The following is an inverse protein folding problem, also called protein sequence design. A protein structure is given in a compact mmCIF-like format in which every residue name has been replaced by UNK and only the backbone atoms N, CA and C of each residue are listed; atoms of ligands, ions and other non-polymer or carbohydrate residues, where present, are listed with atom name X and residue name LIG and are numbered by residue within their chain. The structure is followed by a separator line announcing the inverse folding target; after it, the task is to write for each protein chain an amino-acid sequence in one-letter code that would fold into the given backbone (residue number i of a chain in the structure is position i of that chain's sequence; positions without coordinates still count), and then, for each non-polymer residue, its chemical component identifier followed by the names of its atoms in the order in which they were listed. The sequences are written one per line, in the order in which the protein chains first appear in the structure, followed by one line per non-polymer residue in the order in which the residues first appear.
data_IF_229641282502
#
_entry.id   IF_229641282502
#
_cell.length_a   1.000
_cell.length_b   1.000
_cell.length_c   1.000
_cell.angle_alpha   90.00
_cell.angle_beta   90.00
_cell.angle_gamma   90.00
#
_symmetry.space_group_name_H-M   'P 1'
#
loop_
_entity.id
_entity.type
_entity.pdbx_description
1 polymer ?
#
# COMPACT_ATOMS: atom_id res chain seq x y z
N UNK A 1 30.36 42.33 -8.53
CA UNK A 1 30.53 41.27 -6.99
C UNK A 1 29.32 41.74 -5.91
N UNK A 2 28.78 43.17 -5.62
CA UNK A 2 27.61 42.51 -4.66
C UNK A 2 26.33 42.03 -5.08
N UNK A 3 26.07 41.85 -6.47
CA UNK A 3 24.73 40.89 -6.59
C UNK A 3 25.08 39.21 -6.84
N UNK A 4 25.98 38.56 -6.24
CA UNK A 4 26.39 37.50 -6.19
C UNK A 4 26.67 37.32 -5.03
N UNK A 5 26.96 38.14 -3.88
CA UNK A 5 26.94 38.16 -2.40
C UNK A 5 25.66 37.98 -1.83
N UNK A 6 24.92 38.93 -2.57
CA UNK A 6 23.06 39.37 -2.20
C UNK A 6 22.64 37.94 -2.80
N UNK A 7 22.60 37.15 -3.86
CA UNK A 7 22.37 35.86 -3.92
C UNK A 7 22.77 35.06 -3.45
N UNK A 8 24.06 35.14 -2.58
CA UNK A 8 24.56 34.04 -1.64
C UNK A 8 23.84 34.21 -0.53
N UNK A 9 23.44 35.24 0.09
CA UNK A 9 22.95 35.95 1.00
C UNK A 9 21.09 34.90 1.17
N UNK A 10 20.64 35.65 0.18
CA UNK A 10 19.58 35.06 0.17
C UNK A 10 19.53 33.12 0.02
N UNK A 11 19.78 32.56 -0.52
CA UNK A 11 20.52 31.18 -0.67
C UNK A 11 20.33 30.28 0.71
N UNK A 12 21.24 31.08 1.43
CA UNK A 12 21.81 30.31 2.82
C UNK A 12 20.28 31.15 3.69
N UNK A 13 19.68 31.97 3.73
CA UNK A 13 18.64 32.16 4.42
C UNK A 13 18.03 31.79 3.58
N UNK A 14 17.33 30.85 2.41
CA UNK A 14 16.28 29.89 2.23
C UNK A 14 16.24 28.79 2.91
N UNK A 15 17.80 28.09 2.93
CA UNK A 15 18.28 26.72 3.75
C UNK A 15 17.76 27.17 5.15
N UNK A 16 17.85 28.23 5.87
CA UNK A 16 18.06 28.60 7.22
C UNK A 16 16.32 28.32 7.29
N UNK A 17 15.86 28.58 6.75
CA UNK A 17 14.14 28.62 7.04
C UNK A 17 12.97 27.34 5.92
N UNK A 18 14.17 26.42 5.44
CA UNK A 18 13.64 24.96 5.35
C UNK A 18 13.48 24.16 6.92
N UNK A 19 11.96 24.33 6.72
CA UNK A 19 11.64 23.41 7.90
C UNK A 19 11.27 21.56 7.28
N UNK A 20 11.93 21.44 8.16
CA UNK A 20 11.80 19.27 7.73
C UNK A 20 10.36 18.90 7.55
N UNK A 21 9.98 18.36 6.56
CA UNK A 21 8.59 18.21 6.61
C UNK A 21 8.41 16.94 6.83
N UNK A 22 7.72 16.57 8.13
CA UNK A 22 7.53 15.57 9.04
C UNK A 22 6.76 14.32 8.08
N UNK A 23 6.87 13.68 7.73
CA UNK A 23 6.34 12.59 7.02
C UNK A 23 5.19 12.00 7.92
N UNK A 24 4.35 11.51 8.01
CA UNK A 24 3.18 11.54 8.56
C UNK A 24 3.84 9.76 9.63
N UNK A 25 3.55 10.57 10.83
CA UNK A 25 3.64 9.36 12.03
C UNK A 25 2.82 8.56 12.07
N UNK A 26 1.63 8.75 12.25
CA UNK A 26 0.52 7.55 12.10
C UNK A 26 -0.58 8.40 11.53
N UNK A 27 -1.27 7.38 11.09
CA UNK A 27 -2.93 7.96 10.65
C UNK A 27 -3.66 6.15 10.37
N UNK A 28 -4.56 6.64 9.38
CA UNK A 28 -5.60 5.92 8.93
C UNK A 28 -5.24 5.73 7.80
N UNK A 29 -5.69 5.01 6.74
CA UNK A 29 -6.22 4.93 5.14
C UNK A 29 -7.28 3.36 4.42
N UNK A 30 -7.76 3.98 4.09
CA UNK A 30 -8.78 2.65 3.36
C UNK A 30 -8.17 2.83 2.44
N UNK A 31 -8.40 1.53 1.10
CA UNK A 31 -8.41 1.92 -0.15
C UNK A 31 -9.63 0.59 -0.44
N UNK A 32 -9.95 0.54 -1.76
CA UNK A 32 -10.60 -0.71 -2.47
C UNK A 32 -9.46 -1.10 -3.51
N UNK A 33 -9.84 -2.58 -3.48
CA UNK A 33 -8.60 -3.97 -3.97
C UNK A 33 -9.58 -4.16 -5.45
N UNK A 34 -9.24 -3.73 -6.34
CA UNK A 34 -9.83 -3.89 -7.72
C UNK A 34 -9.41 -5.27 -8.37
N UNK A 35 -10.11 -6.09 -8.81
CA UNK A 35 -9.65 -7.21 -9.84
C UNK A 35 -10.59 -8.52 -8.89
N UNK A 36 -10.01 -9.66 -8.99
CA UNK A 36 -10.49 -10.43 -8.41
C UNK A 36 -9.71 -11.00 -7.35
N UNK A 37 -9.65 -11.24 -5.58
CA UNK A 37 -10.63 -10.57 -5.51
C UNK A 37 -11.11 -9.26 -5.54
N UNK A 38 -12.31 -8.83 -5.20
CA UNK A 38 -12.58 -7.80 -5.34
C UNK A 38 -12.50 -7.10 -3.38
N UNK A 39 -12.15 -6.63 -3.28
CA UNK A 39 -12.06 -6.31 -1.86
C UNK A 39 -11.92 -4.78 -1.49
N UNK A 40 -11.96 -4.83 0.10
CA UNK A 40 -11.64 -3.76 0.47
C UNK A 40 -10.20 -3.75 1.36
N UNK A 41 -9.38 -2.70 1.99
CA UNK A 41 -8.39 -2.66 2.72
C UNK A 41 -8.57 -1.59 3.42
N UNK A 42 -7.78 -1.47 4.72
CA UNK A 42 -7.52 -0.85 5.59
C UNK A 42 -6.15 -0.50 6.59
N UNK A 43 -5.51 0.88 6.77
CA UNK A 43 -4.72 0.67 6.82
C UNK A 43 -4.32 1.40 8.08
N UNK A 44 -3.80 1.14 9.41
CA UNK A 44 -3.75 1.84 10.36
C UNK A 44 -2.43 1.85 10.95
N UNK A 45 -1.56 3.19 10.75
CA UNK A 45 -0.14 3.38 10.99
C UNK A 45 0.00 3.84 12.59
N UNK A 46 0.82 2.91 13.56
CA UNK A 46 0.96 3.18 14.77
C UNK A 46 2.32 3.72 14.78
N UNK A 47 3.07 4.06 13.82
CA UNK A 47 4.85 5.19 14.09
C UNK A 47 4.45 5.16 12.24
N UNK A 48 5.40 5.61 11.99
CA UNK A 48 6.37 6.05 10.90
C UNK A 48 6.37 4.71 10.34
N UNK A 49 7.08 3.55 10.72
CA UNK A 49 7.67 2.58 10.44
C UNK A 49 6.84 1.06 10.89
N UNK A 50 5.29 1.39 11.67
CA UNK A 50 4.77 0.40 12.00
C UNK A 50 3.45 0.70 11.65
N UNK A 51 2.33 -0.55 11.07
CA UNK A 51 0.86 -0.55 10.75
C UNK A 51 0.15 -2.01 10.88
N UNK A 52 -0.72 -1.77 11.44
CA UNK A 52 -1.63 -2.83 11.05
C UNK A 52 -2.34 -2.84 9.49
N UNK A 53 -2.30 -4.08 8.90
CA UNK A 53 -3.05 -3.95 7.90
C UNK A 53 -4.19 -5.28 7.83
N UNK A 54 -5.05 -4.52 7.24
CA UNK A 54 -6.10 -5.26 7.38
C UNK A 54 -7.07 -5.53 5.88
N UNK A 55 -7.25 -6.77 5.52
CA UNK A 55 -7.95 -6.98 3.82
C UNK A 55 -9.20 -7.81 3.86
N UNK A 56 -9.84 -6.94 3.23
CA UNK A 56 -11.48 -8.41 3.17
C UNK A 56 -11.63 -8.14 1.34
N UNK A 57 -11.63 -9.57 1.38
CA UNK A 57 -11.64 -10.01 -0.21
C UNK A 57 -12.91 -10.53 -0.80
N UNK A 58 -13.86 -10.76 -1.58
CA UNK A 58 -14.53 -11.71 -2.41
C UNK A 58 -14.22 -11.79 -3.61
N UNK A 59 -14.17 -12.91 -3.78
CA UNK A 59 -13.72 -13.94 -5.16
C UNK A 59 -15.20 -14.40 -5.38
N UNK A 60 -15.65 -13.49 -6.70
CA UNK A 60 -16.59 -15.11 -7.21
C UNK A 60 -16.02 -16.08 -8.42
N UNK A 61 -15.03 -16.05 -8.35
CA UNK A 61 -14.21 -16.87 -9.44
C UNK A 61 -13.79 -17.84 -8.73
N UNK A 62 -13.54 -18.42 -8.02
CA UNK A 62 -13.31 -19.27 -7.08
C UNK A 62 -12.82 -20.71 -6.82
N UNK A 63 -13.85 -21.67 -7.60
CA UNK A 63 -14.00 -22.85 -7.82
C UNK A 63 -15.45 -23.16 -9.03
N UNK A 64 -14.69 -23.86 -10.79
CA UNK A 64 -15.02 -24.78 -11.28
C UNK A 64 -14.23 -25.80 -10.56
N UNK A 65 -14.88 -25.97 -9.77
CA UNK A 65 -14.97 -27.67 -9.16
C UNK A 65 -15.66 -28.30 -9.90
N UNK A 66 -15.69 -28.39 -11.09
CA UNK A 66 -16.35 -29.32 -12.06
C UNK A 66 -15.67 -30.89 -11.14
N UNK A 67 -16.61 -31.58 -9.88
CA UNK A 67 -16.79 -32.02 -9.69
C UNK A 67 -16.90 -33.30 -10.35
N UNK A 68 -15.88 -33.92 -11.31
CA UNK A 68 -15.80 -34.83 -12.00
C UNK A 68 -15.80 -35.96 -10.91
N UNK A 69 -16.99 -36.33 -10.61
CA UNK A 69 -16.44 -38.22 -10.13
C UNK A 69 -15.99 -38.97 -10.91
N UNK A 70 -14.62 -38.99 -11.14
CA UNK A 70 -13.56 -40.18 -11.30
C UNK A 70 -13.89 -41.14 -10.26
N UNK A 71 -14.83 -41.98 -10.33
CA UNK A 71 -14.94 -43.50 -9.79
C UNK A 71 -13.93 -44.14 -10.15
N UNK A 72 -12.78 -44.37 -8.94
CA UNK A 72 -11.83 -45.45 -9.39
C UNK A 72 -12.80 -47.04 -8.99
N UNK A 73 -12.62 -47.59 -10.08
CA UNK A 73 -13.21 -48.98 -10.39
C UNK A 73 -12.40 -49.66 -10.45
N UNK A 74 -11.75 -50.41 -9.01
CA UNK A 74 -10.41 -51.40 -9.19
C UNK A 74 -10.69 -52.46 -9.96
N UNK A 75 -11.17 -52.31 -11.20
CA UNK A 75 -11.04 -53.56 -11.94
C UNK A 75 -10.04 -54.23 -12.86
N UNK A 76 -9.34 -54.37 -12.45
CA UNK A 76 -7.78 -55.38 -12.92
C UNK A 76 -8.92 -56.32 -14.09
N UNK A 77 -8.36 -55.66 -15.48
CA UNK A 77 -8.78 -56.63 -16.57
C UNK A 77 -6.89 -57.23 -17.12
#
# INVERSE_FOLDING_TARGET
MKKSVLFGMILGLMMILAKPIAAQDHGFGLGLVVGEPTGLSAKLWTSRINAFDFGLGVAVGGDRISHDNYYYNGESR
#
